data_IF_611410323728
#
_entry.id   IF_611410323728
#
_cell.length_a   1.000
_cell.length_b   1.000
_cell.length_c   1.000
_cell.angle_alpha   90.00
_cell.angle_beta   90.00
_cell.angle_gamma   90.00
#
_symmetry.space_group_name_H-M   'P 1'
#
loop_
_entity.id
_entity.type
_entity.pdbx_description
1 polymer ?
#
# COMPACT_ATOMS: atom_id res chain seq x y z
N UNK A 1 8.74 -6.31 2.91
CA UNK A 1 7.62 -5.57 1.97
C UNK A 1 6.95 -6.13 0.90
N UNK A 2 5.45 -5.75 0.43
CA UNK A 2 4.17 -6.64 0.33
C UNK A 2 3.90 -5.89 -0.98
N UNK A 3 3.12 -6.52 -2.03
CA UNK A 3 2.62 -6.23 -3.29
C UNK A 3 0.74 -5.47 -3.40
N UNK A 4 0.66 -3.96 -3.46
CA UNK A 4 -0.90 -4.11 -3.60
C UNK A 4 -1.31 -4.78 -4.36
N UNK A 5 -0.79 -5.27 -5.84
CA UNK A 5 -1.87 -6.39 -6.76
C UNK A 5 -0.41 -7.59 -6.51
N UNK A 6 -0.72 -8.31 -6.29
CA UNK A 6 0.19 -9.70 -5.73
C UNK A 6 0.99 -10.16 -6.97
N UNK A 7 1.99 -10.41 -6.83
CA UNK A 7 2.67 -11.44 -7.54
C UNK A 7 2.51 -12.33 -8.04
N UNK A 8 2.79 -13.49 -9.51
CA UNK A 8 3.00 -12.22 -10.56
C UNK A 8 2.09 -11.54 -11.27
N UNK A 9 1.23 -11.45 -11.18
CA UNK A 9 -0.03 -10.53 -11.82
C UNK A 9 0.37 -8.86 -11.32
N UNK A 10 0.92 -8.77 -10.56
CA UNK A 10 1.34 -7.19 -10.06
C UNK A 10 3.02 -6.94 -10.30
N UNK A 11 3.56 -5.89 -11.20
CA UNK A 11 4.69 -5.64 -11.38
C UNK A 11 6.04 -5.23 -9.98
N UNK A 12 7.06 -5.49 -9.44
CA UNK A 12 7.90 -5.32 -8.04
C UNK A 12 8.53 -4.11 -8.45
N UNK A 13 7.08 -2.77 -7.78
CA UNK A 13 7.70 -1.34 -8.31
C UNK A 13 7.56 -0.47 -7.05
N UNK A 14 7.91 0.55 -6.91
CA UNK A 14 7.50 1.43 -5.62
C UNK A 14 5.92 1.86 -5.62
N UNK A 15 5.30 2.38 -6.60
CA UNK A 15 3.81 2.33 -6.46
C UNK A 15 3.17 0.79 -6.52
N UNK A 16 3.86 -0.48 -6.59
CA UNK A 16 2.66 -1.49 -5.97
C UNK A 16 3.57 -2.04 -4.90
N UNK A 17 4.58 -1.56 -3.84
CA UNK A 17 5.24 -1.94 -2.91
C UNK A 17 5.35 -1.05 -1.87
N UNK A 18 4.84 -1.57 -0.77
CA UNK A 18 4.46 -1.37 0.68
C UNK A 18 5.33 -1.80 2.12
N UNK A 19 5.62 -1.26 2.76
CA UNK A 19 6.83 -1.85 3.99
C UNK A 19 5.02 -2.25 5.15
N UNK A 20 4.98 -3.63 4.85
CA UNK A 20 4.11 -4.25 6.04
C UNK A 20 4.85 -5.47 6.71
N UNK A 21 4.58 -5.56 8.16
CA UNK A 21 4.82 -6.34 8.93
C UNK A 21 3.98 -7.54 8.03
N UNK A 22 4.26 -8.90 8.88
CA UNK A 22 4.33 -10.35 8.74
C UNK A 22 2.63 -10.26 9.11
N UNK A 23 2.17 -9.58 9.58
CA UNK A 23 0.53 -9.51 10.75
C UNK A 23 -0.16 -8.67 9.57
N UNK A 24 -0.05 -7.94 8.99
CA UNK A 24 -0.28 -6.70 8.17
C UNK A 24 -0.11 -7.58 6.81
N UNK A 25 0.45 -8.06 6.39
CA UNK A 25 0.57 -9.26 5.20
C UNK A 25 -0.52 -9.93 5.16
N UNK A 26 -0.54 -10.87 6.35
CA UNK A 26 -1.65 -11.88 6.78
C UNK A 26 -3.08 -11.45 6.67
N UNK A 27 -3.36 -10.43 6.76
CA UNK A 27 -4.58 -9.75 7.65
C UNK A 27 -5.45 -9.62 6.36
N UNK A 28 -4.20 -8.59 5.39
CA UNK A 28 -4.64 -8.29 4.08
C UNK A 28 -4.86 -9.85 2.92
N UNK A 29 -4.56 -10.79 2.61
CA UNK A 29 -4.03 -11.56 2.00
C UNK A 29 -5.36 -12.84 2.76
N UNK A 30 -5.28 -13.00 3.95
CA UNK A 30 -6.36 -13.71 4.08
C UNK A 30 -7.89 -13.40 5.03
N UNK A 31 -7.60 -12.23 5.58
CA UNK A 31 -8.39 -11.96 6.69
C UNK A 31 -10.04 -10.37 6.28
N UNK A 32 -9.84 -10.56 5.14
CA UNK A 32 -10.86 -9.52 4.20
C UNK A 32 -10.37 -8.05 4.27
N UNK A 33 -9.38 -7.77 4.88
CA UNK A 33 -8.69 -6.15 4.57
C UNK A 33 -7.81 -5.91 3.37
N UNK A 34 -8.81 -5.09 2.55
CA UNK A 34 -8.68 -4.51 1.47
C UNK A 34 -7.72 -2.99 1.41
N UNK A 35 -6.16 -2.92 0.24
CA UNK A 35 -5.85 -1.73 0.63
C UNK A 35 -5.86 -1.35 -1.06
N UNK A 36 -5.66 -0.02 -1.00
CA UNK A 36 -5.56 1.06 -2.25
C UNK A 36 -4.29 1.50 -1.88
N UNK A 37 -3.36 1.49 -3.02
CA UNK A 37 -2.34 1.88 -2.56
C UNK A 37 -2.15 2.80 -3.56
N UNK A 38 -1.89 4.63 -3.15
CA UNK A 38 -1.70 5.62 -3.84
C UNK A 38 -0.34 6.08 -4.69
N UNK A 39 0.16 6.50 -5.67
CA UNK A 39 1.58 6.91 -5.95
C UNK A 39 2.42 7.45 -5.36
N UNK A 40 1.86 8.56 -4.78
CA UNK A 40 2.42 9.09 -3.69
C UNK A 40 2.77 8.28 -2.58
N UNK A 41 2.60 7.32 -2.19
CA UNK A 41 2.57 6.12 -0.79
C UNK A 41 1.74 5.93 0.32
N UNK A 42 0.31 7.23 -0.52
CA UNK A 42 -0.64 7.20 0.28
C UNK A 42 -1.53 5.92 0.82
N UNK A 43 -1.59 5.25 1.38
CA UNK A 43 -1.82 3.65 1.70
C UNK A 43 -3.50 3.73 2.27
N UNK A 44 -4.77 3.60 1.24
CA UNK A 44 -6.24 3.54 2.21
C UNK A 44 -6.27 2.32 2.08
N UNK A 45 -6.57 1.61 3.88
CA UNK A 45 -7.26 0.33 4.34
C UNK A 45 -8.39 0.56 4.36
N UNK A 46 -9.35 -0.84 3.90
CA UNK A 46 -10.37 -1.03 4.09
C UNK A 46 -10.51 -1.79 4.84
N UNK A 47 -11.06 -2.19 6.59
CA UNK A 47 -11.31 -3.14 7.17
C UNK A 47 -12.50 -4.39 6.38
N UNK A 48 -12.87 -5.45 7.17
CA UNK A 48 -13.85 -5.92 6.81
C UNK A 48 -15.26 -5.44 7.25
N UNK A 49 -15.31 -4.98 8.33
CA UNK A 49 -16.67 -4.06 8.14
C UNK A 49 -16.86 -2.59 8.05
N UNK A 50 -15.85 -2.60 6.47
CA UNK A 50 -16.37 -1.62 5.92
C UNK A 50 -15.84 0.07 6.37
N UNK A 51 -15.06 0.06 7.38
CA UNK A 51 -14.47 1.07 7.77
C UNK A 51 -13.02 1.71 6.76
N UNK A 52 -12.63 3.04 6.83
CA UNK A 52 -11.59 3.52 6.43
C UNK A 52 -10.30 3.95 7.13
N UNK A 53 -9.22 3.42 6.98
CA UNK A 53 -8.33 4.21 7.45
C UNK A 53 -7.16 4.62 6.56
N UNK A 54 -6.50 5.51 6.58
CA UNK A 54 -5.36 6.16 5.67
C UNK A 54 -4.19 6.46 6.84
N UNK A 55 -3.28 5.59 6.33
CA UNK A 55 -2.19 5.50 6.10
C UNK A 55 -0.76 6.79 5.08
N UNK A 56 0.05 6.95 6.14
CA UNK A 56 1.01 8.24 4.68
C UNK A 56 2.55 7.45 5.41
N UNK A 57 3.33 7.51 4.19
CA UNK A 57 4.74 7.40 4.29
C UNK A 57 5.63 8.41 5.49
N UNK A 58 5.82 7.52 6.34
CA UNK A 58 6.73 8.47 7.67
C UNK A 58 7.72 9.71 6.52
N UNK A 59 8.09 9.44 5.67
CA UNK A 59 8.97 10.50 4.74
C UNK A 59 8.09 11.79 4.73
N UNK A 60 6.93 11.30 4.46
CA UNK A 60 6.00 12.50 4.34
C UNK A 60 5.82 13.94 5.46
N UNK A 61 6.25 13.68 6.60
CA UNK A 61 6.84 14.48 7.57
C UNK A 61 7.74 14.90 7.86
N UNK A 62 9.24 14.62 7.16
CA UNK A 62 10.48 14.75 7.77
C UNK A 62 10.96 15.29 6.03
N UNK A 63 10.55 14.36 5.01
CA UNK A 63 11.15 14.70 3.67
C UNK A 63 10.05 14.36 2.42
N UNK A 64 8.70 15.51 2.53
CA UNK A 64 7.85 15.46 1.54
C UNK A 64 8.37 15.38 0.48
N UNK A 65 9.46 16.23 -0.24
CA UNK A 65 9.61 15.36 -1.51
C UNK A 65 10.51 14.47 -2.09
N UNK A 66 10.52 13.12 -1.13
CA UNK A 66 10.33 12.05 -1.20
C UNK A 66 9.23 11.17 -1.88
N UNK A 67 8.30 11.42 -1.09
CA UNK A 67 6.72 11.36 -1.45
C UNK A 67 6.57 11.90 -2.57
N UNK A 68 6.75 12.15 -3.88
CA UNK A 68 6.87 12.65 -4.75
C UNK A 68 6.13 11.43 -5.74
N UNK A 69 4.73 11.63 -6.56
CA UNK A 69 4.43 10.55 -6.96
C UNK A 69 5.10 9.65 -8.07
N UNK A 70 5.03 8.28 -8.28
CA UNK A 70 5.05 7.22 -8.97
C UNK A 70 4.44 7.09 -9.83
N UNK A 71 4.81 6.56 -11.02
CA UNK A 71 3.65 5.97 -11.97
C UNK A 71 2.94 4.74 -11.39
N UNK A 72 1.54 4.80 -11.91
CA UNK A 72 0.23 4.14 -11.22
C UNK A 72 0.63 3.51 -11.59
N UNK A 73 0.14 1.86 -11.13
CA UNK A 73 0.47 0.42 -10.86
C UNK A 73 -0.60 0.10 -11.82
N UNK A 74 -0.26 -0.31 -13.17
CA UNK A 74 -1.13 -1.09 -14.37
C UNK A 74 -0.66 -2.40 -14.52
N UNK A 75 -1.69 -3.28 -14.87
CA UNK A 75 -1.71 -4.60 -14.79
C UNK A 75 -1.44 -5.30 -16.60
#
# INVERSE_FOLDING_TARGET
IDHTIAYPHGPTQASNLKVLCRQHHLLKTFWGWHDQQLPDGTVIWTCPQRQTYTTYPGSRLLFPTLCRPTAPTVI
#
